data_IF_058759242986
#
_entry.id   IF_058759242986
#
_cell.length_a   1.000
_cell.length_b   1.000
_cell.length_c   1.000
_cell.angle_alpha   90.00
_cell.angle_beta   90.00
_cell.angle_gamma   90.00
#
_symmetry.space_group_name_H-M   'P 1'
#
loop_
_entity.id
_entity.type
_entity.pdbx_description
1 polymer ?
#
# COMPACT_ATOMS: atom_id res chain seq x y z
N UNK A 1 25.22 -17.75 24.24
CA UNK A 1 25.54 -16.90 23.68
C UNK A 1 24.58 -16.28 22.61
N UNK A 2 24.99 -17.25 21.58
CA UNK A 2 24.75 -17.16 20.15
C UNK A 2 23.10 -17.50 20.34
N UNK A 3 22.19 -18.89 20.90
CA UNK A 3 21.05 -19.05 20.65
C UNK A 3 20.06 -18.28 21.33
N UNK A 4 20.57 -17.44 21.94
CA UNK A 4 19.86 -16.01 22.58
C UNK A 4 19.62 -15.08 21.24
N UNK A 5 20.33 -14.61 20.27
CA UNK A 5 20.62 -13.91 19.44
C UNK A 5 19.53 -14.55 18.24
N UNK A 6 19.76 -16.16 18.06
CA UNK A 6 18.85 -16.21 16.82
C UNK A 6 17.68 -16.26 17.14
N UNK A 7 17.13 -16.86 18.42
CA UNK A 7 15.93 -16.86 19.15
C UNK A 7 15.36 -15.12 18.90
N UNK A 8 16.19 -14.35 19.40
CA UNK A 8 15.73 -13.31 19.31
C UNK A 8 15.45 -12.57 18.16
N UNK A 9 16.61 -13.03 16.73
CA UNK A 9 16.29 -12.78 15.48
C UNK A 9 14.98 -13.08 15.35
N UNK A 10 14.49 -14.34 15.21
CA UNK A 10 13.32 -15.27 14.69
C UNK A 10 11.60 -13.96 15.21
N UNK A 11 11.62 -14.02 16.47
CA UNK A 11 10.98 -13.21 17.22
C UNK A 11 10.70 -11.94 16.34
N UNK A 12 11.28 -11.11 15.98
CA UNK A 12 11.68 -9.69 15.24
C UNK A 12 11.19 -10.11 13.80
N UNK A 13 11.28 -10.85 13.38
CA UNK A 13 11.06 -12.00 11.95
C UNK A 13 9.83 -12.07 11.95
N UNK A 14 9.37 -12.64 13.46
CA UNK A 14 7.50 -13.21 13.38
C UNK A 14 6.81 -11.97 13.43
N UNK A 15 7.37 -10.37 14.22
CA UNK A 15 6.87 -9.45 14.82
C UNK A 15 6.65 -8.44 13.01
N UNK A 16 7.48 -8.33 12.16
CA UNK A 16 7.20 -7.73 11.20
C UNK A 16 6.18 -7.99 10.26
N UNK A 17 6.14 -9.81 10.35
CA UNK A 17 5.40 -10.53 9.46
C UNK A 17 3.74 -10.28 10.02
N UNK A 18 3.66 -10.20 10.78
CA UNK A 18 2.80 -9.65 12.03
C UNK A 18 2.27 -8.44 11.55
N UNK A 19 3.15 -7.33 11.54
CA UNK A 19 2.90 -6.05 11.43
C UNK A 19 2.41 -5.47 9.69
N UNK A 20 3.48 -6.69 8.64
CA UNK A 20 2.83 -6.38 7.39
C UNK A 20 1.32 -6.82 7.58
N UNK A 21 0.94 -8.46 7.91
CA UNK A 21 -0.42 -9.04 7.24
C UNK A 21 -1.61 -8.14 8.02
N UNK A 22 -1.12 -7.43 9.58
CA UNK A 22 -1.99 -6.57 10.49
C UNK A 22 -2.99 -4.91 9.12
N UNK A 23 -1.54 -4.89 8.57
CA UNK A 23 -1.48 -3.54 7.51
C UNK A 23 -1.83 -4.00 6.26
N UNK A 24 -2.61 -5.38 5.79
CA UNK A 24 -3.47 -5.54 4.40
C UNK A 24 -2.34 -5.67 3.52
N UNK A 25 -0.83 -6.16 3.62
CA UNK A 25 -0.32 -6.34 2.95
C UNK A 25 0.26 -7.86 3.24
N UNK A 26 1.11 -8.16 2.37
CA UNK A 26 0.95 -9.98 2.40
C UNK A 26 2.29 -10.12 3.36
N UNK A 27 2.17 -11.62 4.11
CA UNK A 27 2.72 -11.75 5.51
C UNK A 27 3.99 -12.52 4.59
N UNK A 28 3.91 -12.55 3.73
CA UNK A 28 5.33 -13.31 3.09
C UNK A 28 6.55 -11.61 2.91
N UNK A 29 5.74 -11.02 2.71
CA UNK A 29 6.76 -9.50 1.82
C UNK A 29 7.22 -8.87 3.12
N UNK A 30 6.04 -8.98 4.37
CA UNK A 30 6.72 -8.69 5.87
C UNK A 30 7.64 -9.77 6.35
N UNK A 31 7.92 -11.07 5.89
CA UNK A 31 8.99 -11.83 6.38
C UNK A 31 10.00 -11.65 6.03
N UNK A 32 10.28 -11.82 4.53
CA UNK A 32 11.46 -10.94 3.55
C UNK A 32 11.78 -10.45 3.98
N UNK A 33 11.09 -9.20 4.10
CA UNK A 33 11.71 -7.59 4.71
C UNK A 33 12.11 -7.82 6.49
N UNK A 34 11.62 -8.76 7.18
CA UNK A 34 12.27 -8.97 8.43
C UNK A 34 13.57 -10.13 8.44
N UNK A 35 13.75 -11.02 7.76
CA UNK A 35 15.05 -11.49 7.55
C UNK A 35 16.27 -11.03 6.85
N UNK A 36 16.12 -9.99 6.68
CA UNK A 36 17.62 -9.67 5.87
C UNK A 36 17.46 -8.48 6.87
N UNK A 37 16.61 -7.44 7.49
CA UNK A 37 16.26 -6.46 7.88
C UNK A 37 15.35 -6.36 9.17
N UNK A 38 15.75 -7.10 10.66
CA UNK A 38 14.81 -7.43 11.77
C UNK A 38 14.18 -6.07 12.10
N UNK A 39 14.96 -5.34 12.70
CA UNK A 39 14.60 -4.53 13.58
C UNK A 39 14.15 -3.17 12.46
N UNK A 40 14.93 -2.84 11.33
CA UNK A 40 14.36 -1.57 9.90
C UNK A 40 13.46 -2.57 9.56
N UNK A 41 12.93 -3.62 9.68
CA UNK A 41 11.56 -3.89 8.78
C UNK A 41 10.35 -3.75 9.45
N UNK A 42 10.46 -4.10 11.29
CA UNK A 42 9.46 -3.49 12.23
C UNK A 42 9.45 -2.05 12.43
N UNK A 43 10.38 -1.36 12.05
CA UNK A 43 10.12 0.12 12.11
C UNK A 43 9.20 0.24 11.14
N UNK A 44 10.00 0.05 9.70
CA UNK A 44 9.30 0.63 8.42
C UNK A 44 7.51 0.20 8.35
N UNK A 45 7.31 -1.18 8.72
CA UNK A 45 6.19 -1.85 9.16
C UNK A 45 5.19 -0.73 10.14
N UNK A 46 5.88 -0.46 11.51
CA UNK A 46 5.05 0.39 12.52
C UNK A 46 4.55 1.79 11.69
N UNK A 47 6.12 2.65 11.00
CA UNK A 47 5.22 3.40 10.12
C UNK A 47 4.30 3.58 9.24
N UNK A 48 4.15 2.22 8.51
CA UNK A 48 3.05 2.47 7.11
C UNK A 48 1.86 2.16 7.57
N UNK A 49 0.86 3.50 6.80
CA UNK A 49 -0.25 3.05 6.76
C UNK A 49 -0.80 1.68 6.27
N UNK A 50 -2.38 1.42 7.05
CA UNK A 50 -2.68 0.08 6.34
C UNK A 50 -2.92 0.22 4.62
N UNK A 51 -2.86 -0.48 3.55
CA UNK A 51 -2.98 -0.68 2.41
C UNK A 51 -4.64 -0.27 1.92
N UNK A 52 -4.69 0.58 1.66
CA UNK A 52 -6.53 0.66 1.35
C UNK A 52 -6.78 -0.63 -0.08
N UNK A 53 -6.00 -0.91 -0.64
CA UNK A 53 -6.20 -1.83 -2.03
C UNK A 53 -7.42 -3.11 -1.40
N UNK A 54 -6.73 -3.64 -0.06
CA UNK A 54 -7.55 -5.04 0.18
C UNK A 54 -8.43 -4.75 0.90
N UNK A 55 -9.23 -3.72 1.30
CA UNK A 55 -10.16 -3.17 2.04
C UNK A 55 -10.98 -2.49 1.39
N UNK A 56 -10.64 -1.58 0.23
CA UNK A 56 -11.89 -0.78 0.33
C UNK A 56 -12.71 -1.24 -0.90
N UNK A 57 -14.22 -1.21 -0.19
CA UNK A 57 -15.20 -1.21 -1.00
C UNK A 57 -15.44 -0.23 -1.90
N UNK A 58 -14.19 0.62 -2.44
CA UNK A 58 -13.98 0.93 -3.60
C UNK A 58 -15.20 0.65 -4.96
N UNK A 59 -16.04 0.56 -5.08
CA UNK A 59 -16.66 -0.13 -6.41
C UNK A 59 -16.28 0.20 -7.47
N UNK A 60 -15.56 -0.73 -8.95
CA UNK A 60 -15.15 -0.29 -9.59
C UNK A 60 -15.59 0.92 -10.57
N UNK A 61 -16.55 1.11 -10.37
CA UNK A 61 -17.13 2.25 -11.51
C UNK A 61 -16.82 3.87 -10.47
N UNK A 62 -16.16 3.62 -9.51
CA UNK A 62 -15.94 5.43 -9.10
C UNK A 62 -14.60 6.05 -9.26
N UNK A 63 -13.76 5.26 -9.81
CA UNK A 63 -12.45 4.87 -10.25
C UNK A 63 -12.36 6.09 -11.62
N UNK A 64 -11.99 7.20 -12.10
CA UNK A 64 -12.08 7.73 -13.38
C UNK A 64 -10.44 8.14 -13.49
N UNK A 65 -10.46 8.08 -14.77
CA UNK A 65 -9.14 7.85 -15.52
C UNK A 65 -8.61 9.57 -15.82
N UNK A 66 -7.39 9.74 -16.20
CA UNK A 66 -7.18 11.09 -16.49
C UNK A 66 -7.93 12.13 -17.48
N UNK A 67 -8.90 10.88 -18.20
CA UNK A 67 -9.59 11.72 -19.22
C UNK A 67 -10.83 12.03 -18.91
N UNK A 68 -11.75 11.52 -17.59
CA UNK A 68 -12.81 11.99 -17.38
C UNK A 68 -13.97 10.69 -17.43
N UNK A 69 -13.12 9.26 -17.51
CA UNK A 69 -13.49 8.11 -18.08
C UNK A 69 -13.71 7.20 -16.94
N UNK A 70 -15.26 7.05 -16.65
CA UNK A 70 -15.05 5.22 -15.48
C UNK A 70 -15.76 4.31 -15.71
N UNK A 71 -15.38 2.96 -15.69
CA UNK A 71 -15.71 2.00 -15.98
C UNK A 71 -17.46 1.66 -15.34
N UNK A 72 -18.08 1.19 -16.49
CA UNK A 72 -19.72 1.31 -16.06
C UNK A 72 -20.04 -0.44 -15.43
N UNK A 73 -20.46 0.19 -14.53
CA UNK A 73 -20.78 -1.15 -13.49
C UNK A 73 -21.38 -2.31 -13.88
N UNK A 74 -21.90 -1.97 -15.33
CA UNK A 74 -22.63 -3.31 -15.59
C UNK A 74 -22.03 -4.19 -16.75
N UNK A 75 -21.58 -3.46 -17.46
CA UNK A 75 -20.37 -4.38 -18.91
C UNK A 75 -19.00 -3.84 -18.93
N UNK A 76 -18.90 -3.18 -17.68
CA UNK A 76 -17.14 -2.72 -17.45
C UNK A 76 -16.52 -1.90 -18.96
N UNK A 77 -17.35 -1.43 -19.47
CA UNK A 77 -16.94 -0.77 -21.15
C UNK A 77 -16.53 0.51 -20.62
N UNK A 78 -15.47 1.50 -21.00
CA UNK A 78 -15.82 2.85 -20.59
C UNK A 78 -16.98 3.90 -20.86
N UNK A 79 -17.25 4.77 -19.90
CA UNK A 79 -18.09 6.25 -20.02
C UNK A 79 -17.98 7.14 -19.14
N UNK A 80 -18.51 8.20 -19.77
CA UNK A 80 -18.19 9.25 -19.26
C UNK A 80 -18.55 9.66 -17.79
N UNK A 81 -18.14 10.18 -16.68
CA UNK A 81 -18.18 10.30 -15.15
C UNK A 81 -19.44 10.93 -14.99
N UNK A 82 -19.86 12.00 -15.44
CA UNK A 82 -21.07 12.72 -15.74
C UNK A 82 -22.45 11.79 -16.31
N UNK A 83 -21.73 10.03 -17.23
CA UNK A 83 -23.47 9.45 -18.20
C UNK A 83 -24.43 8.86 -16.93
N UNK A 84 -25.30 9.47 -17.51
CA UNK A 84 -26.64 8.81 -16.56
C UNK A 84 -27.46 7.82 -17.37
N UNK A 85 -27.19 7.10 -18.39
CA UNK A 85 -26.97 5.93 -19.14
C UNK A 85 -25.86 5.85 -19.79
N UNK A 86 -25.34 3.95 -20.06
CA UNK A 86 -24.21 3.57 -20.82
C UNK A 86 -24.79 3.55 -22.68
N UNK A 87 -23.75 4.03 -23.04
CA UNK A 87 -23.87 3.98 -24.70
C UNK A 87 -23.57 2.59 -24.91
N UNK A 88 -23.40 2.01 -24.57
CA UNK A 88 -23.00 0.05 -24.50
C UNK A 88 -24.06 -0.51 -24.60
N UNK A 89 -24.13 -0.85 -23.24
CA UNK A 89 -25.34 -1.80 -22.73
C UNK A 89 -26.42 -1.18 -22.26
N UNK A 90 -26.80 0.12 -22.44
CA UNK A 90 -27.88 0.69 -22.22
C UNK A 90 -28.36 0.81 -20.56
N UNK A 91 -27.39 0.70 -19.55
CA UNK A 91 -27.95 0.35 -18.36
C UNK A 91 -27.97 1.79 -17.72
N UNK A 92 -28.99 2.42 -16.93
CA UNK A 92 -29.12 3.49 -16.20
C UNK A 92 -27.88 3.68 -14.95
N UNK A 93 -27.04 4.28 -15.12
CA UNK A 93 -25.66 4.94 -14.31
C UNK A 93 -25.92 6.17 -13.44
N UNK A 94 -25.96 5.64 -12.36
CA UNK A 94 -25.24 7.00 -11.67
C UNK A 94 -24.65 8.03 -12.06
N UNK A 95 -24.64 9.43 -12.34
CA UNK A 95 -23.32 10.41 -12.48
C UNK A 95 -22.17 10.58 -10.94
N UNK A 96 -21.47 10.11 -11.08
CA UNK A 96 -20.76 10.76 -9.95
C UNK A 96 -19.77 12.47 -10.17
N UNK A 97 -20.05 12.83 -9.39
CA UNK A 97 -18.96 14.51 -9.29
C UNK A 97 -17.60 14.20 -8.69
N UNK A 98 -17.07 15.56 -9.36
CA UNK A 98 -15.55 15.43 -9.28
C UNK A 98 -15.33 15.29 -7.65
N UNK A 99 -15.44 15.72 -6.64
CA UNK A 99 -15.31 15.65 -5.28
C UNK A 99 -15.80 13.87 -5.03
N UNK A 100 -16.30 13.09 -5.70
CA UNK A 100 -16.55 12.01 -5.25
C UNK A 100 -15.34 11.06 -5.85
N UNK A 101 -14.87 11.17 -7.15
CA UNK A 101 -14.08 10.76 -7.89
C UNK A 101 -12.51 11.21 -7.46
N UNK A 102 -12.36 12.19 -7.18
CA UNK A 102 -11.01 12.32 -6.37
C UNK A 102 -10.72 12.17 -4.89
N UNK A 103 -11.71 11.94 -3.94
CA UNK A 103 -11.94 11.09 -2.83
C UNK A 103 -11.73 9.48 -3.34
N UNK A 104 -12.02 8.66 -4.45
CA UNK A 104 -11.40 7.46 -4.13
C UNK A 104 -10.18 7.33 -5.40
N UNK A 105 -9.59 8.10 -5.85
CA UNK A 105 -8.28 8.35 -6.63
C UNK A 105 -7.44 8.50 -5.74
N UNK A 106 -7.51 9.31 -4.61
CA UNK A 106 -6.89 9.88 -3.16
C UNK A 106 -6.72 8.05 -2.18
N UNK A 107 -8.08 7.62 -1.94
CA UNK A 107 -8.03 6.50 -1.37
C UNK A 107 -7.10 5.64 -2.15
N UNK A 108 -7.25 5.47 -3.59
CA UNK A 108 -6.22 3.91 -3.79
C UNK A 108 -5.41 4.44 -3.83
N UNK A 109 -4.61 5.47 -4.49
CA UNK A 109 -3.45 5.85 -5.08
C UNK A 109 -2.70 7.24 -4.29
N UNK A 110 -3.36 7.79 -3.26
CA UNK A 110 -2.43 8.07 -2.21
C UNK A 110 -1.69 7.75 -1.47
N UNK A 111 -1.52 6.41 -0.89
CA UNK A 111 -1.11 5.70 -0.06
C UNK A 111 0.95 5.66 -0.59
N UNK A 112 0.96 5.98 -1.50
CA UNK A 112 1.98 5.83 -2.72
C UNK A 112 3.61 6.66 -2.56
N UNK A 113 2.78 8.31 -1.82
CA UNK A 113 3.72 9.38 -2.10
C UNK A 113 4.56 9.78 -1.38
N UNK A 114 4.54 8.80 0.18
CA UNK A 114 5.39 9.42 1.35
C UNK A 114 6.33 8.43 1.68
N UNK A 115 6.21 7.43 1.22
CA UNK A 115 6.98 5.98 1.20
C UNK A 115 8.41 6.04 0.90
N UNK A 116 8.63 6.62 -0.41
CA UNK A 116 9.67 6.81 -0.91
C UNK A 116 10.85 7.67 -0.38
N UNK A 117 10.43 8.59 0.41
CA UNK A 117 11.85 9.75 1.09
C UNK A 117 12.12 8.75 2.49
N UNK A 118 11.06 8.09 3.14
CA UNK A 118 11.68 8.18 4.47
C UNK A 118 12.28 6.44 4.30
N UNK A 119 11.86 5.94 3.21
CA UNK A 119 12.93 4.86 3.21
C UNK A 119 14.25 4.74 2.99
N UNK A 120 14.75 6.06 2.43
CA UNK A 120 16.05 6.43 1.62
C UNK A 120 16.74 7.11 2.58
N UNK A 121 15.82 7.91 3.87
CA UNK A 121 16.80 8.74 5.49
C UNK A 121 16.86 7.15 5.94
N UNK A 122 15.81 6.43 6.21
CA UNK A 122 16.02 5.27 6.99
C UNK A 122 17.59 4.06 6.75
N UNK A 123 17.41 3.81 5.29
CA UNK A 123 18.44 2.97 4.74
C UNK A 123 19.70 4.07 4.33
N UNK A 124 19.94 4.66 4.52
CA UNK A 124 20.84 5.93 4.39
C UNK A 124 21.36 6.17 6.49
N UNK A 125 20.61 6.08 6.83
CA UNK A 125 20.99 5.91 8.57
C UNK A 125 21.59 4.35 8.71
N UNK A 126 21.18 3.15 8.43
CA UNK A 126 21.56 2.11 8.14
C UNK A 126 22.78 1.96 7.96
N UNK A 127 23.07 2.30 6.95
CA UNK A 127 24.51 2.06 5.92
C UNK A 127 25.56 2.71 7.05
N UNK A 128 24.78 4.00 7.50
CA UNK A 128 26.47 4.92 8.31
C UNK A 128 26.76 3.78 9.63
N UNK A 129 25.34 3.88 10.63
CA UNK A 129 25.14 2.90 11.58
C UNK A 129 26.03 1.02 11.55
N UNK A 130 25.90 1.21 10.68
CA UNK A 130 26.47 -0.64 10.06
C UNK A 130 27.78 -0.33 10.16
N UNK A 131 28.44 0.92 8.94
CA UNK A 131 29.54 1.21 8.33
C UNK A 131 30.47 1.71 10.03
N UNK A 132 30.20 2.26 11.28
CA UNK A 132 30.13 2.28 12.28
C UNK A 132 31.04 1.32 12.83
N UNK A 133 29.80 0.36 13.08
CA UNK A 133 30.12 -0.58 13.80
C UNK A 133 31.22 -1.86 13.30
N UNK A 134 31.05 -2.00 11.57
CA UNK A 134 31.69 -2.64 11.48
C UNK A 134 33.57 -2.20 11.74
N UNK A 135 34.07 -1.04 11.87
CA UNK A 135 34.99 -0.42 11.95
C UNK A 135 35.71 -0.35 13.27
N UNK A 136 34.89 -0.80 14.52
CA UNK A 136 35.31 -0.77 15.97
C UNK A 136 34.81 -2.32 16.34
#
# INVERSE_FOLDING_TARGET
MSQVVVLGWLIVVGLTAVAANAKNRSAFEGFLVGIFFPVLGLVIYLIIKPNPQKTSTIKEGLLVNSSGERACPSCSELVKMQASKCKHCGSGITPITDAEASSAHEAVYGPMRSHRTILVLLLGIAVAVFGYFSQH
#
